data_IF_206171960829
#
_entry.id   IF_206171960829
#
_cell.length_a   1.000
_cell.length_b   1.000
_cell.length_c   1.000
_cell.angle_alpha   90.00
_cell.angle_beta   90.00
_cell.angle_gamma   90.00
#
_symmetry.space_group_name_H-M   'P 1'
#
loop_
_entity.id
_entity.type
_entity.pdbx_description
1 polymer ?
#
# COMPACT_ATOMS: atom_id res chain seq x y z
N UNK A 1 3.61 -28.86 0.74
CA UNK A 1 4.73 -28.19 -0.01
C UNK A 1 4.51 -27.20 0.74
N UNK A 2 6.43 -27.02 1.45
CA UNK A 2 6.18 -25.70 2.37
C UNK A 2 6.64 -24.10 1.31
N UNK A 3 6.87 -23.06 1.64
CA UNK A 3 7.35 -22.16 1.01
C UNK A 3 8.52 -20.86 2.09
N UNK A 4 9.55 -21.06 1.16
CA UNK A 4 10.32 -20.20 1.87
C UNK A 4 10.52 -18.97 1.60
N UNK A 5 10.98 -17.91 2.27
CA UNK A 5 11.03 -16.21 1.86
C UNK A 5 12.51 -15.62 2.16
N UNK A 6 13.75 -16.25 1.41
CA UNK A 6 14.96 -15.24 1.96
C UNK A 6 15.03 -13.79 1.50
N UNK A 7 15.38 -13.04 2.16
CA UNK A 7 15.75 -11.85 2.28
C UNK A 7 17.44 -11.57 1.89
N UNK A 8 18.23 -12.07 0.94
CA UNK A 8 19.39 -12.14 0.66
C UNK A 8 20.37 -10.42 0.69
N UNK A 9 19.62 -9.14 0.96
CA UNK A 9 20.39 -8.07 0.88
C UNK A 9 20.22 -7.16 2.07
N UNK A 10 21.75 -7.38 2.57
CA UNK A 10 22.03 -6.72 4.15
C UNK A 10 22.69 -4.85 3.43
N UNK A 11 21.53 -4.34 3.99
CA UNK A 11 22.27 -2.75 3.84
C UNK A 11 22.10 -2.03 5.45
N UNK A 12 22.61 -2.89 6.55
CA UNK A 12 22.59 -2.24 7.57
C UNK A 12 22.61 -0.95 7.89
N UNK A 13 21.17 -0.60 8.02
CA UNK A 13 20.62 0.70 8.35
C UNK A 13 20.30 0.85 9.86
N UNK A 14 20.07 -0.74 10.81
CA UNK A 14 20.22 -0.05 12.34
C UNK A 14 22.01 0.45 12.39
N UNK A 15 22.72 -0.31 11.43
CA UNK A 15 24.25 0.15 12.07
C UNK A 15 24.92 1.14 11.47
N UNK A 16 23.82 2.01 10.26
CA UNK A 16 24.23 3.38 9.69
C UNK A 16 23.57 4.57 10.93
N UNK A 17 22.55 4.18 11.62
CA UNK A 17 21.64 5.26 12.25
C UNK A 17 22.65 5.03 13.60
N UNK A 18 23.12 3.79 14.23
CA UNK A 18 23.38 3.76 15.35
C UNK A 18 24.78 4.79 15.69
N UNK A 19 24.28 5.48 16.96
CA UNK A 19 25.52 6.47 17.54
C UNK A 19 25.14 7.93 16.58
N UNK A 20 23.76 7.98 15.65
CA UNK A 20 23.24 9.08 15.23
C UNK A 20 22.61 9.60 16.19
N UNK A 21 22.16 11.19 15.87
CA UNK A 21 21.12 11.95 16.68
C UNK A 21 19.70 11.41 16.01
N UNK A 22 18.92 12.15 16.33
CA UNK A 22 17.24 11.24 16.14
C UNK A 22 16.84 12.07 14.85
N UNK A 23 16.88 13.59 15.03
CA UNK A 23 17.49 14.49 13.86
C UNK A 23 17.89 13.82 12.28
N UNK A 24 19.37 13.60 12.56
CA UNK A 24 19.62 12.25 11.65
C UNK A 24 19.34 11.83 11.28
N UNK A 25 18.85 10.24 11.89
CA UNK A 25 18.18 9.26 11.95
C UNK A 25 16.90 9.42 11.27
N UNK A 26 16.42 10.16 11.37
CA UNK A 26 15.00 10.52 10.70
C UNK A 26 15.32 10.62 8.94
N UNK A 27 15.75 11.88 8.79
CA UNK A 27 16.68 11.69 7.25
C UNK A 27 17.19 10.57 6.59
N UNK A 28 18.14 9.72 7.29
CA UNK A 28 18.97 8.88 6.63
C UNK A 28 17.95 7.62 6.76
N UNK A 29 16.79 7.46 7.81
CA UNK A 29 15.95 6.21 7.10
C UNK A 29 14.93 6.32 6.36
N UNK A 30 14.88 7.17 5.46
CA UNK A 30 14.44 7.94 4.17
C UNK A 30 14.78 7.02 3.31
N UNK A 31 15.81 6.66 3.58
CA UNK A 31 16.45 5.93 2.32
C UNK A 31 16.56 4.23 2.63
N UNK A 32 16.20 4.14 3.17
CA UNK A 32 15.01 2.59 3.04
C UNK A 32 14.36 2.00 2.02
N UNK A 33 13.54 3.02 1.44
CA UNK A 33 12.89 3.44 0.27
C UNK A 33 12.53 4.71 -0.60
N UNK A 34 12.65 4.50 -1.75
CA UNK A 34 12.61 5.56 -2.80
C UNK A 34 10.98 5.66 -3.12
N UNK A 35 10.00 4.73 -2.64
CA UNK A 35 8.89 4.91 -3.00
C UNK A 35 7.63 5.09 -1.66
N UNK A 36 8.45 4.90 -0.74
CA UNK A 36 7.87 5.24 0.63
C UNK A 36 8.84 6.11 1.54
N UNK A 37 9.44 6.77 1.47
CA UNK A 37 10.27 7.68 2.62
C UNK A 37 9.66 8.08 3.47
N UNK A 38 8.48 8.56 2.97
CA UNK A 38 7.86 9.88 4.00
C UNK A 38 7.34 9.14 5.47
N UNK A 39 6.94 7.73 4.94
CA UNK A 39 6.45 6.75 6.22
C UNK A 39 7.65 6.43 7.02
N UNK A 40 9.02 6.36 6.64
CA UNK A 40 10.05 5.86 7.52
C UNK A 40 10.40 7.19 7.78
N UNK A 41 10.70 9.00 7.53
CA UNK A 41 11.00 9.81 8.51
C UNK A 41 10.13 10.18 9.36
N UNK A 42 8.52 10.13 8.49
CA UNK A 42 7.18 10.18 10.15
C UNK A 42 7.78 9.07 11.42
N UNK A 43 7.53 7.81 10.81
CA UNK A 43 7.74 6.96 11.78
C UNK A 43 9.08 6.98 12.84
N UNK A 44 10.14 7.37 12.13
CA UNK A 44 11.32 7.76 13.02
C UNK A 44 11.83 9.41 13.77
N UNK A 45 10.41 10.65 13.15
CA UNK A 45 10.22 11.77 13.89
C UNK A 45 9.05 11.50 15.15
N UNK A 46 8.24 10.53 15.04
CA UNK A 46 7.06 10.35 15.99
C UNK A 46 8.28 9.52 17.29
N UNK A 47 9.12 8.53 16.80
CA UNK A 47 9.92 7.81 18.23
C UNK A 47 10.94 8.57 18.31
N UNK A 48 11.21 9.54 17.80
CA UNK A 48 12.38 10.70 18.39
C UNK A 48 11.33 11.79 19.23
N UNK A 49 9.96 12.06 18.93
CA UNK A 49 9.34 12.75 19.72
C UNK A 49 9.06 12.40 21.20
N UNK A 50 8.44 11.24 20.93
CA UNK A 50 7.95 10.19 21.85
C UNK A 50 9.44 10.16 22.86
N UNK A 51 10.68 10.03 22.69
CA UNK A 51 11.62 9.66 23.49
C UNK A 51 12.04 10.89 23.95
N UNK A 52 11.80 12.14 23.53
CA UNK A 52 12.37 13.77 23.92
C UNK A 52 11.01 13.98 24.79
N UNK A 53 9.87 13.43 24.99
CA UNK A 53 8.52 14.25 25.38
C UNK A 53 8.01 15.19 24.65
N UNK A 54 8.49 15.30 23.48
CA UNK A 54 7.91 16.79 22.52
C UNK A 54 6.33 16.07 22.17
N UNK A 55 5.59 17.37 22.29
CA UNK A 55 4.35 17.64 21.52
C UNK A 55 4.52 18.37 20.26
N UNK A 56 3.89 18.01 19.03
CA UNK A 56 3.80 18.72 18.22
C UNK A 56 2.73 19.92 17.41
N UNK A 57 2.51 20.78 17.26
CA UNK A 57 1.64 21.61 17.08
C UNK A 57 0.56 20.85 16.19
N UNK A 58 -0.71 21.33 16.15
CA UNK A 58 -1.73 21.11 15.46
C UNK A 58 -1.48 21.21 13.99
N UNK A 59 -1.21 22.23 13.30
CA UNK A 59 -0.39 22.47 12.32
C UNK A 59 0.62 22.00 11.62
N UNK A 60 1.23 21.07 12.63
CA UNK A 60 2.80 20.79 11.82
C UNK A 60 1.73 19.18 11.91
N UNK A 61 0.94 18.40 12.46
CA UNK A 61 0.30 17.64 12.72
C UNK A 61 -0.29 16.88 11.32
N UNK A 62 -1.71 18.42 10.71
CA UNK A 62 -2.35 18.65 9.66
C UNK A 62 -1.11 18.29 8.44
N UNK A 63 -0.33 18.80 8.32
CA UNK A 63 0.81 19.40 7.27
C UNK A 63 1.35 17.49 7.06
N UNK A 64 1.72 16.92 7.97
CA UNK A 64 2.36 15.55 7.91
C UNK A 64 1.06 14.77 7.39
N UNK A 65 0.11 14.59 7.65
CA UNK A 65 -0.85 13.85 7.54
C UNK A 65 -1.06 13.80 6.30
N UNK A 66 -1.08 15.41 5.07
CA UNK A 66 -1.18 16.05 4.09
C UNK A 66 -0.17 15.21 3.16
N UNK A 67 1.35 15.45 3.68
CA UNK A 67 2.81 14.34 3.25
C UNK A 67 2.51 13.36 3.05
N UNK A 68 1.85 12.67 4.40
CA UNK A 68 1.94 10.69 3.93
C UNK A 68 0.55 10.42 3.53
N UNK A 69 -0.19 11.37 3.56
CA UNK A 69 -1.96 11.12 2.76
C UNK A 69 -1.10 11.08 0.75
N UNK A 70 -0.40 12.02 0.50
CA UNK A 70 -0.16 12.14 -0.73
C UNK A 70 0.55 10.85 -1.38
N UNK A 71 1.62 10.72 -0.53
CA UNK A 71 2.30 9.46 -0.62
C UNK A 71 1.25 7.86 -0.89
N UNK A 72 0.49 7.69 0.20
CA UNK A 72 -0.82 6.98 0.26
C UNK A 72 -1.12 6.95 -1.07
N UNK A 73 -1.61 8.09 -1.74
CA UNK A 73 -1.97 8.31 -3.17
C UNK A 73 -1.09 7.49 -4.03
N UNK A 74 -0.34 7.90 -3.89
CA UNK A 74 1.02 7.69 -4.95
C UNK A 74 0.85 5.92 -4.98
N UNK A 75 1.55 6.04 -3.64
CA UNK A 75 1.63 4.39 -3.39
C UNK A 75 0.56 3.67 -4.08
N UNK A 76 -0.43 3.94 -3.57
CA UNK A 76 -1.95 2.95 -3.86
C UNK A 76 -2.12 2.61 -5.45
N UNK A 77 -1.78 4.36 -6.40
CA UNK A 77 -2.39 4.13 -7.64
C UNK A 77 -1.65 3.21 -8.26
N UNK A 78 0.35 3.33 -7.97
CA UNK A 78 1.14 2.94 -8.68
C UNK A 78 0.63 1.62 -8.55
N UNK A 79 0.49 0.90 -6.80
CA UNK A 79 0.76 -0.41 -7.14
C UNK A 79 -0.81 -1.38 -7.92
N UNK A 80 -1.64 -0.73 -7.72
CA UNK A 80 -2.87 -0.92 -8.67
C UNK A 80 -2.71 -0.93 -9.84
N UNK A 81 -2.10 -0.31 -11.00
CA UNK A 81 -2.23 0.71 -12.49
C UNK A 81 -1.00 -0.30 -12.86
N UNK A 82 0.00 0.09 -12.14
CA UNK A 82 1.21 -0.82 -12.74
C UNK A 82 1.87 -1.61 -12.01
N UNK A 83 1.38 -2.12 -11.35
CA UNK A 83 1.94 -3.23 -10.59
C UNK A 83 1.15 -4.71 -10.68
N UNK A 84 -0.13 -4.60 -9.78
CA UNK A 84 -0.64 -5.65 -9.41
C UNK A 84 -1.99 -5.62 -10.91
N UNK A 85 -2.44 -4.83 -11.67
CA UNK A 85 -3.35 -4.69 -12.86
C UNK A 85 -3.19 -5.39 -14.23
N UNK A 86 -1.95 -5.35 -14.37
CA UNK A 86 -1.11 -6.20 -15.27
C UNK A 86 -1.51 -7.65 -14.89
N UNK A 87 -1.93 -8.21 -14.22
CA UNK A 87 -2.27 -9.51 -13.52
C UNK A 87 -3.77 -9.65 -13.83
N UNK A 88 -4.38 -8.78 -14.71
CA UNK A 88 -6.06 -8.60 -14.82
C UNK A 88 -6.12 -8.39 -16.12
N UNK A 89 -5.21 -7.17 -16.53
CA UNK A 89 -5.50 -6.21 -17.62
C UNK A 89 -4.67 -6.90 -18.69
N UNK A 90 -4.89 -7.51 -19.93
CA UNK A 90 -4.63 -7.44 -21.07
C UNK A 90 -4.18 -6.29 -22.49
N UNK A 91 -3.40 -5.44 -22.66
CA UNK A 91 -3.49 -4.88 -23.50
C UNK A 91 -3.39 -5.22 -25.37
N UNK A 92 -2.75 -6.53 -25.58
CA UNK A 92 -3.08 -7.12 -26.31
C UNK A 92 -4.21 -7.37 -26.74
N UNK A 93 -5.14 -7.87 -25.98
CA UNK A 93 -6.75 -7.89 -26.23
C UNK A 93 -7.55 -6.71 -26.86
N UNK A 94 -6.90 -5.79 -25.47
CA UNK A 94 -7.48 -4.34 -26.31
C UNK A 94 -7.51 -3.52 -27.74
N UNK A 95 -6.51 -4.36 -28.29
CA UNK A 95 -6.38 -4.18 -29.84
C UNK A 95 -7.94 -4.76 -30.57
N UNK A 96 -8.30 -5.66 -29.87
CA UNK A 96 -9.76 -6.09 -30.59
C UNK A 96 -11.41 -5.56 -30.36
N UNK A 97 -10.85 -4.70 -29.18
CA UNK A 97 -11.88 -3.76 -29.02
C UNK A 97 -12.76 -2.98 -30.02
N UNK A 98 -13.78 -2.81 -29.91
CA UNK A 98 -14.75 -2.06 -30.23
C UNK A 98 -14.55 -0.63 -29.52
N UNK A 99 -14.46 0.74 -29.89
CA UNK A 99 -14.14 1.68 -29.39
C UNK A 99 -15.38 2.86 -28.97
N UNK A 100 -16.27 2.33 -29.83
CA UNK A 100 -17.74 3.00 -29.62
C UNK A 100 -18.63 2.35 -28.16
N UNK A 101 -18.39 0.45 -28.30
CA UNK A 101 -18.98 0.22 -27.34
C UNK A 101 -18.22 0.13 -26.10
N UNK A 102 -16.84 0.46 -26.02
CA UNK A 102 -15.65 0.77 -24.83
C UNK A 102 -16.14 2.11 -24.14
N UNK A 103 -16.52 2.63 -24.93
CA UNK A 103 -17.51 4.73 -24.38
C UNK A 103 -18.51 3.84 -23.64
N UNK A 104 -19.56 3.07 -24.31
CA UNK A 104 -21.09 3.01 -23.45
C UNK A 104 -20.50 1.82 -22.45
N UNK A 105 -19.92 1.17 -22.68
CA UNK A 105 -19.29 0.05 -21.28
C UNK A 105 -18.75 0.96 -20.15
N UNK A 106 -17.89 2.04 -20.38
CA UNK A 106 -16.97 2.57 -19.30
C UNK A 106 -18.32 3.64 -18.64
N UNK A 107 -19.09 4.52 -19.53
CA UNK A 107 -20.29 5.01 -19.05
C UNK A 107 -21.24 3.77 -18.28
N UNK A 108 -21.86 2.98 -18.70
CA UNK A 108 -22.30 1.96 -17.60
C UNK A 108 -21.95 1.59 -16.62
N UNK A 109 -20.73 0.99 -16.32
CA UNK A 109 -19.47 0.93 -15.51
C UNK A 109 -19.61 1.95 -14.26
N UNK A 110 -19.31 3.29 -14.48
CA UNK A 110 -19.15 4.28 -13.39
C UNK A 110 -17.58 4.56 -14.14
N UNK A 111 -16.97 3.71 -15.07
CA UNK A 111 -15.27 4.41 -15.41
C UNK A 111 -15.01 5.09 -16.12
N UNK A 112 -15.04 6.10 -15.73
CA UNK A 112 -15.22 7.87 -16.34
C UNK A 112 -13.68 7.60 -16.73
N UNK A 113 -13.26 8.08 -17.99
CA UNK A 113 -12.02 8.19 -18.83
C UNK A 113 -12.19 9.44 -19.34
N UNK A 114 -10.98 10.52 -19.61
CA UNK A 114 -10.45 11.71 -19.82
C UNK A 114 -10.05 10.92 -21.38
N UNK A 115 -8.95 10.06 -21.46
CA UNK A 115 -8.24 9.40 -22.49
C UNK A 115 -9.34 9.62 -23.49
N UNK A 116 -8.37 10.24 -25.05
CA UNK A 116 -8.94 9.42 -26.10
C UNK A 116 -8.47 7.62 -26.35
N UNK A 117 -9.54 6.88 -26.43
CA UNK A 117 -9.51 5.42 -26.96
C UNK A 117 -9.33 4.87 -28.01
N UNK A 118 -9.67 5.77 -28.95
CA UNK A 118 -9.30 5.97 -30.58
C UNK A 118 -7.88 5.87 -30.86
N UNK A 119 -7.12 7.01 -30.22
CA UNK A 119 -5.70 7.43 -30.50
C UNK A 119 -5.08 6.24 -29.60
N UNK A 120 -5.55 6.27 -28.33
CA UNK A 120 -4.71 4.77 -27.39
C UNK A 120 -4.94 3.70 -28.05
N UNK A 121 -5.62 3.13 -28.83
CA UNK A 121 -5.85 2.25 -29.90
C UNK A 121 -4.99 2.08 -30.58
N UNK A 122 -4.82 3.35 -31.64
CA UNK A 122 -3.72 3.34 -32.60
C UNK A 122 -2.35 3.63 -32.14
N UNK A 123 -1.79 4.01 -31.10
CA UNK A 123 -0.82 3.85 -30.62
C UNK A 123 -0.59 2.49 -29.96
N UNK A 124 -1.26 1.59 -29.14
CA UNK A 124 -1.48 0.25 -28.59
C UNK A 124 -1.03 -0.74 -30.07
N UNK A 125 -1.68 -0.50 -31.11
CA UNK A 125 -1.38 -1.45 -32.54
C UNK A 125 0.31 -0.87 -32.69
N UNK A 126 0.79 0.20 -32.65
CA UNK A 126 2.10 0.78 -33.39
C UNK A 126 3.42 -0.03 -32.47
N UNK A 127 2.84 -0.01 -30.96
CA UNK A 127 3.93 -1.08 -29.97
C UNK A 127 3.50 -2.25 -30.03
N UNK A 128 2.38 -3.05 -30.69
CA UNK A 128 2.19 -4.35 -30.92
C UNK A 128 3.20 -4.76 -32.15
N UNK A 129 3.22 -3.60 -32.96
CA UNK A 129 3.37 -4.23 -34.52
C UNK A 129 5.26 -4.22 -34.29
N UNK A 130 5.93 -3.17 -33.39
CA UNK A 130 7.03 -2.74 -32.92
C UNK A 130 7.86 -3.99 -31.52
N UNK A 131 6.81 -4.79 -31.42
CA UNK A 131 6.61 -5.94 -30.41
C UNK A 131 7.59 -5.86 -28.85
N UNK A 132 7.13 -4.29 -28.81
CA UNK A 132 6.78 -3.79 -27.36
C UNK A 132 6.16 -4.08 -26.23
N UNK A 133 4.95 -4.98 -26.82
CA UNK A 133 4.03 -5.46 -25.94
C UNK A 133 4.19 -6.83 -25.98
N UNK A 134 5.20 -7.37 -26.56
CA UNK A 134 5.69 -8.93 -25.90
C UNK A 134 5.42 -9.62 -24.87
N UNK A 135 5.63 -9.26 -23.84
CA UNK A 135 5.60 -9.66 -22.63
C UNK A 135 3.91 -10.11 -22.43
N UNK A 136 2.94 -9.50 -22.94
CA UNK A 136 1.74 -9.99 -23.08
C UNK A 136 1.26 -10.94 -24.01
N UNK A 137 2.12 -11.51 -24.74
CA UNK A 137 2.06 -12.71 -25.77
C UNK A 137 2.60 -14.30 -25.52
N UNK A 138 3.23 -13.83 -23.88
CA UNK A 138 3.29 -15.33 -23.59
C UNK A 138 2.30 -16.21 -22.38
N UNK A 139 2.46 -17.41 -22.76
CA UNK A 139 1.55 -18.47 -22.10
C UNK A 139 1.30 -18.28 -20.61
N UNK A 140 2.28 -17.60 -20.10
CA UNK A 140 2.13 -17.73 -18.31
C UNK A 140 1.00 -17.58 -17.93
N UNK A 141 0.18 -16.31 -18.63
CA UNK A 141 -1.35 -16.05 -17.68
C UNK A 141 -2.35 -16.54 -18.90
N UNK A 142 -2.46 -17.37 -19.84
CA UNK A 142 -2.98 -18.14 -20.93
C UNK A 142 -2.75 -19.57 -20.50
N UNK A 143 -3.30 -19.68 -19.28
CA UNK A 143 -2.99 -21.48 -19.06
C UNK A 143 -4.03 -22.25 -19.16
N UNK A 144 -4.18 -23.36 -19.49
CA UNK A 144 -5.13 -24.37 -19.91
C UNK A 144 -6.23 -24.50 -19.22
N UNK A 145 -6.00 -24.18 -18.27
CA UNK A 145 -6.76 -24.30 -16.46
C UNK A 145 -7.80 -22.98 -16.43
N UNK A 146 -7.75 -21.79 -17.40
CA UNK A 146 -8.72 -21.07 -17.38
C UNK A 146 -7.98 -19.60 -16.63
N UNK A 147 -7.43 -20.10 -15.92
CA UNK A 147 -6.52 -18.97 -14.93
C UNK A 147 -6.03 -17.40 -15.38
N UNK A 148 -6.22 -17.07 -16.85
CA UNK A 148 -5.99 -16.31 -17.82
C UNK A 148 -6.15 -15.02 -17.73
N UNK A 149 -6.31 -14.56 -18.54
CA UNK A 149 -7.02 -12.98 -18.59
C UNK A 149 -8.13 -13.12 -19.21
N UNK A 150 -9.16 -12.86 -18.22
CA UNK A 150 -10.69 -12.73 -18.25
C UNK A 150 -11.42 -11.68 -19.01
N UNK A 151 -10.82 -10.25 -18.91
CA UNK A 151 -11.47 -9.37 -19.48
C UNK A 151 -11.74 -9.38 -20.91
N UNK A 152 -13.60 -8.82 -21.51
CA UNK A 152 -13.80 -8.77 -22.60
C UNK A 152 -13.11 -7.75 -23.24
N UNK A 153 -12.49 -7.11 -24.56
CA UNK A 153 -11.37 -6.48 -25.25
C UNK A 153 -12.15 -5.30 -25.01
N UNK A 154 -13.19 -4.38 -24.55
CA UNK A 154 -13.36 -3.16 -24.36
C UNK A 154 -13.22 -2.99 -22.92
N UNK A 155 -13.11 -3.52 -21.69
CA UNK A 155 -12.69 -3.18 -20.59
C UNK A 155 -10.98 -3.55 -20.58
N UNK A 156 -10.47 -4.35 -21.08
CA UNK A 156 -9.37 -4.29 -21.01
C UNK A 156 -8.79 -2.63 -21.91
N UNK A 157 -9.73 -2.16 -22.85
CA UNK A 157 -9.33 -1.28 -23.58
C UNK A 157 -9.01 0.34 -22.00
N UNK A 158 -10.35 0.50 -21.93
CA UNK A 158 -10.48 1.03 -20.85
C UNK A 158 -9.45 1.27 -19.74
N UNK A 159 -9.48 -0.03 -19.32
CA UNK A 159 -8.40 -0.57 -17.81
C UNK A 159 -6.65 -0.03 -18.12
N UNK A 160 -6.27 0.06 -19.84
CA UNK A 160 -5.22 0.31 -20.28
C UNK A 160 -5.34 1.77 -20.37
N UNK A 161 -6.14 2.33 -20.78
CA UNK A 161 -6.33 4.18 -20.56
C UNK A 161 -6.11 4.50 -19.23
N UNK A 162 -7.10 4.12 -18.14
CA UNK A 162 -6.77 4.13 -16.95
C UNK A 162 -5.21 4.23 -16.23
N UNK A 163 -4.43 3.54 -16.97
CA UNK A 163 -3.03 2.70 -16.51
C UNK A 163 -2.30 4.03 -17.06
N UNK A 164 -2.48 4.50 -17.87
CA UNK A 164 -1.78 5.58 -18.32
C UNK A 164 -1.93 7.15 -17.95
N UNK A 165 -3.66 7.16 -17.75
CA UNK A 165 -3.65 8.18 -16.88
C UNK A 165 -3.29 8.12 -15.10
N UNK A 166 -2.97 6.78 -14.51
CA UNK A 166 -2.34 6.53 -13.18
C UNK A 166 -0.58 7.26 -12.91
N UNK A 167 -0.16 7.24 -14.35
CA UNK A 167 0.93 7.75 -14.13
C UNK A 167 1.08 9.28 -14.18
N UNK A 168 0.30 9.81 -14.98
CA UNK A 168 -0.03 11.30 -14.23
C UNK A 168 -0.28 11.38 -13.22
N UNK A 169 -1.19 10.80 -12.65
CA UNK A 169 -1.64 10.67 -11.03
C UNK A 169 -0.76 10.90 -10.08
N UNK A 170 0.02 9.68 -10.57
CA UNK A 170 1.17 9.24 -9.30
C UNK A 170 2.33 10.69 -9.67
N UNK A 171 2.56 11.30 -10.81
CA UNK A 171 3.15 12.47 -10.81
C UNK A 171 2.62 14.04 -9.64
N UNK A 172 1.55 14.15 -9.73
CA UNK A 172 0.45 14.95 -9.16
C UNK A 172 0.56 14.82 -7.28
N UNK A 173 0.22 13.28 -7.10
CA UNK A 173 0.58 12.63 -5.74
C UNK A 173 1.47 13.29 -5.15
N UNK A 174 2.68 12.76 -5.69
CA UNK A 174 4.23 13.35 -5.30
C UNK A 174 4.47 15.07 -5.70
N UNK A 175 3.83 15.83 -6.16
CA UNK A 175 3.93 17.12 -6.32
C UNK A 175 3.31 17.50 -5.30
N UNK A 176 2.11 17.26 -4.41
CA UNK A 176 1.76 17.31 -3.04
C UNK A 176 2.79 17.15 -2.38
N UNK A 177 3.38 15.74 -2.65
CA UNK A 177 4.54 15.87 -1.14
C UNK A 177 5.51 17.04 -1.59
N UNK A 178 6.23 16.84 -2.74
CA UNK A 178 7.24 18.04 -2.84
C UNK A 178 6.72 19.73 -2.14
N UNK A 179 5.89 19.76 -2.74
CA UNK A 179 4.87 20.98 -2.01
C UNK A 179 5.25 21.35 -0.70
N UNK A 180 4.61 20.23 0.43
CA UNK A 180 4.78 20.38 1.22
C UNK A 180 6.21 19.95 2.12
N UNK A 181 6.61 18.71 1.38
CA UNK A 181 8.02 18.11 2.15
C UNK A 181 9.07 19.43 1.03
N UNK A 182 9.01 19.81 0.25
CA UNK A 182 10.64 20.22 -0.21
C UNK A 182 10.78 19.94 -1.64
N UNK A 183 10.75 18.28 -1.74
CA UNK A 183 11.01 17.43 -2.65
C UNK A 183 10.75 16.06 -2.98
N UNK A 184 10.07 14.89 -3.66
CA UNK A 184 9.79 13.93 -3.72
C UNK A 184 10.76 13.03 -4.20
N UNK A 185 11.15 12.01 -3.78
CA UNK A 185 11.58 11.41 -2.62
C UNK A 185 12.00 11.99 -2.04
N UNK A 186 12.59 11.52 -0.69
CA UNK A 186 13.36 11.90 0.53
C UNK A 186 12.47 13.76 1.07
N UNK A 187 11.60 13.21 1.64
CA UNK A 187 10.74 14.86 1.94
C UNK A 187 12.00 15.27 2.84
N UNK A 188 11.95 16.43 2.99
CA UNK A 188 13.04 17.38 3.76
C UNK A 188 12.66 18.27 4.88
N UNK A 189 10.89 17.86 5.24
CA UNK A 189 10.45 18.95 5.95
C UNK A 189 9.84 18.23 7.41
N UNK A 190 9.79 17.10 7.01
CA UNK A 190 9.10 16.18 8.62
C UNK A 190 10.39 15.73 9.45
N UNK A 191 10.40 16.57 10.39
CA UNK A 191 11.53 16.69 11.07
C UNK A 191 11.00 16.24 12.62
N UNK A 192 12.05 15.98 14.09
CA UNK A 192 11.21 15.56 15.27
C UNK A 192 11.07 17.30 15.76
N UNK A 193 9.11 17.11 16.18
CA UNK A 193 9.02 18.41 17.02
C UNK A 193 8.05 18.91 15.59
N UNK A 194 7.83 18.51 14.73
CA UNK A 194 6.77 19.21 13.97
C UNK A 194 7.41 19.07 12.35
N UNK A 195 7.42 20.56 11.74
CA UNK A 195 7.67 20.39 10.41
C UNK A 195 8.20 22.24 10.39
N UNK A 196 9.43 21.88 9.17
CA UNK A 196 9.64 23.26 8.44
C UNK A 196 9.37 23.52 7.49
N UNK A 197 7.81 23.03 6.98
CA UNK A 197 6.96 23.54 5.72
C UNK A 197 6.74 24.88 6.31
N UNK A 198 6.55 26.09 5.83
CA UNK A 198 6.07 27.27 6.21
C UNK A 198 4.79 27.68 5.14
N UNK A 199 3.43 27.73 5.38
CA UNK A 199 2.44 27.91 4.04
C UNK A 199 2.59 29.47 3.56
N UNK A 200 2.23 29.32 2.21
CA UNK A 200 2.03 30.61 1.86
C UNK A 200 -0.01 30.38 1.16
N UNK A 201 -0.09 31.71 0.85
CA UNK A 201 -1.70 31.49 0.07
C UNK A 201 -2.01 30.90 -1.07
N UNK A 202 -0.53 30.97 -1.87
CA UNK A 202 -0.16 30.69 -2.83
C UNK A 202 -0.38 28.83 -3.11
N UNK A 203 0.79 28.47 -2.21
CA UNK A 203 0.87 27.11 -1.89
C UNK A 203 -0.03 26.82 -1.50
N UNK A 204 -1.26 26.98 -0.41
CA UNK A 204 -2.21 26.62 -0.30
C UNK A 204 -3.64 26.08 -0.90
N UNK A 205 -3.11 27.09 -2.31
CA UNK A 205 -3.98 27.45 -3.26
C UNK A 205 -3.98 26.03 -4.58
N UNK A 206 -2.19 25.57 -4.67
CA UNK A 206 -2.19 24.49 -5.38
C UNK A 206 -2.27 23.89 -4.48
N UNK A 207 -1.94 23.27 -3.41
CA UNK A 207 -2.50 22.45 -2.56
C UNK A 207 -3.83 22.01 -3.19
N UNK A 208 -4.76 22.36 -2.81
CA UNK A 208 -5.83 22.36 -2.69
C UNK A 208 -6.78 21.69 -4.31
N UNK A 209 -6.08 22.68 -5.04
CA UNK A 209 -6.06 22.42 -6.75
C UNK A 209 -5.59 20.62 -6.78
N UNK A 210 -4.68 20.58 -6.46
CA UNK A 210 -4.17 19.08 -6.42
C UNK A 210 -4.94 18.36 -5.84
N UNK A 211 -4.96 18.75 -4.52
CA UNK A 211 -5.94 17.26 -3.45
C UNK A 211 -7.41 17.09 -4.49
N UNK A 212 -7.54 18.27 -5.02
CA UNK A 212 -9.19 17.81 -5.37
C UNK A 212 -9.35 17.41 -6.95
N UNK A 213 -8.52 17.23 -7.80
CA UNK A 213 -7.88 16.48 -8.81
C UNK A 213 -7.78 14.87 -8.87
N UNK A 214 -7.11 15.20 -7.55
CA UNK A 214 -6.61 13.57 -7.78
C UNK A 214 -7.42 12.53 -6.90
N UNK A 215 -8.57 13.56 -6.06
CA UNK A 215 -9.39 13.20 -4.83
C UNK A 215 -10.76 12.47 -6.44
N UNK A 216 -10.96 14.15 -7.26
CA UNK A 216 -12.14 13.51 -8.41
C UNK A 216 -11.69 12.04 -9.51
N UNK A 217 -10.71 11.93 -9.62
CA UNK A 217 -10.20 10.83 -10.50
C UNK A 217 -10.08 9.85 -9.37
N UNK A 218 -9.79 9.56 -8.37
CA UNK A 218 -9.60 7.92 -7.27
C UNK A 218 -11.14 7.67 -7.54
N UNK A 219 -12.25 8.91 -6.86
CA UNK A 219 -13.76 8.47 -7.01
C UNK A 219 -14.32 7.99 -8.06
N UNK A 220 -14.09 8.77 -9.60
CA UNK A 220 -14.42 8.39 -10.42
C UNK A 220 -13.84 6.92 -11.18
N UNK A 221 -12.71 6.65 -10.84
CA UNK A 221 -11.73 5.80 -11.51
C UNK A 221 -11.60 4.69 -11.24
N UNK A 222 -10.52 5.02 -9.29
CA UNK A 222 -10.13 3.58 -9.40
C UNK A 222 -11.11 2.40 -8.59
N UNK A 223 -11.98 2.73 -7.51
CA UNK A 223 -12.80 2.10 -7.14
C UNK A 223 -13.85 1.60 -7.87
N UNK A 224 -14.42 2.01 -9.52
CA UNK A 224 -15.04 1.42 -10.22
C UNK A 224 -14.26 0.80 -11.17
N UNK A 225 -13.13 0.89 -11.13
CA UNK A 225 -12.32 -0.22 -12.58
C UNK A 225 -12.21 -1.37 -11.62
N UNK A 226 -11.80 -1.35 -10.12
CA UNK A 226 -12.29 -2.86 -9.31
C UNK A 226 -13.37 -3.49 -9.04
N UNK A 227 -14.15 -2.65 -9.23
CA UNK A 227 -16.07 -3.17 -9.38
C UNK A 227 -16.09 -3.78 -10.87
N UNK A 228 -15.54 -3.25 -11.75
CA UNK A 228 -15.58 -3.64 -13.09
C UNK A 228 -15.38 -5.07 -13.20
N UNK A 229 -14.09 -4.97 -13.05
CA UNK A 229 -13.27 -6.19 -13.42
C UNK A 229 -13.92 -7.44 -12.20
N UNK A 230 -14.14 -7.36 -11.27
CA UNK A 230 -14.31 -8.34 -10.24
C UNK A 230 -14.96 -9.21 -10.36
N UNK A 231 -16.09 -9.38 -11.27
CA UNK A 231 -17.21 -10.56 -11.87
C UNK A 231 -16.62 -11.25 -13.13
N UNK A 232 -15.28 -10.92 -13.18
CA UNK A 232 -14.89 -11.82 -14.60
C UNK A 232 -13.49 -12.83 -13.52
N UNK A 233 -12.88 -12.54 -12.20
CA UNK A 233 -12.13 -12.77 -11.38
C UNK A 233 -12.62 -13.27 -10.22
N UNK A 234 -14.06 -13.93 -9.96
CA UNK A 234 -14.44 -14.46 -8.66
C UNK A 234 -13.56 -15.32 -8.00
N UNK A 235 -12.98 -16.31 -9.55
CA UNK A 235 -12.11 -17.39 -8.39
C UNK A 235 -10.60 -16.82 -7.58
N UNK A 236 -10.26 -15.79 -7.94
CA UNK A 236 -9.31 -15.04 -7.30
C UNK A 236 -9.72 -14.68 -5.64
N UNK A 237 -11.09 -15.20 -5.38
CA UNK A 237 -11.56 -15.04 -3.89
C UNK A 237 -11.53 -16.27 -3.47
N UNK A 238 -10.78 -17.05 -3.93
CA UNK A 238 -10.15 -18.60 -3.21
C UNK A 238 -8.70 -18.50 -2.43
N UNK A 239 -8.19 -17.48 -3.46
CA UNK A 239 -6.63 -17.21 -3.37
C UNK A 239 -6.44 -15.76 -2.16
N UNK A 240 -4.88 -16.31 -1.84
CA UNK A 240 -4.35 -14.86 -0.99
C UNK A 240 -5.11 -14.98 0.29
N UNK A 241 -5.48 -16.39 0.82
CA UNK A 241 -5.70 -15.96 2.14
C UNK A 241 -4.62 -16.18 3.04
N UNK A 242 -4.30 -14.83 3.87
CA UNK A 242 -2.97 -15.21 4.98
C UNK A 242 -3.47 -15.42 6.21
N UNK A 243 -2.99 -15.16 7.10
CA UNK A 243 -2.59 -16.03 8.69
C UNK A 243 -4.43 -15.82 9.63
N UNK A 244 -5.02 -14.79 8.94
CA UNK A 244 -6.70 -14.49 9.75
C UNK A 244 -6.29 -13.73 11.12
N UNK A 245 -4.90 -13.13 11.54
CA UNK A 245 -4.92 -11.89 12.11
C UNK A 245 -3.95 -10.99 11.82
N UNK A 246 -4.67 -10.02 12.18
CA UNK A 246 -4.32 -8.46 11.95
C UNK A 246 -4.44 -7.32 12.66
N UNK A 247 -2.79 -6.06 12.48
CA UNK A 247 -2.49 -5.41 13.52
C UNK A 247 -2.71 -4.09 12.89
N UNK A 248 -3.08 -2.82 13.42
CA UNK A 248 -2.72 -1.99 12.54
C UNK A 248 -2.23 -0.72 13.87
N UNK A 249 -1.37 -0.32 13.82
CA UNK A 249 -0.98 0.47 14.34
C UNK A 249 -1.62 1.91 14.49
N UNK A 250 -2.46 2.39 13.16
CA UNK A 250 -3.16 3.58 13.19
C UNK A 250 -2.57 4.67 12.28
N UNK A 251 -2.91 5.21 11.43
CA UNK A 251 -2.41 6.12 10.80
C UNK A 251 -3.32 7.75 10.88
N UNK A 252 -2.55 8.94 10.68
CA UNK A 252 -3.62 10.03 10.10
C UNK A 252 -3.99 10.23 11.54
N UNK A 253 -2.93 11.29 12.49
CA UNK A 253 -3.28 11.55 13.83
C UNK A 253 -4.31 12.66 14.05
N UNK A 254 -5.28 12.14 14.96
CA UNK A 254 -5.97 13.45 15.36
C UNK A 254 -5.67 14.29 16.43
N UNK A 255 -6.46 15.52 16.88
CA UNK A 255 -5.76 16.25 17.61
C UNK A 255 -5.71 15.71 19.51
N UNK A 256 -6.15 14.26 19.47
CA UNK A 256 -5.66 13.69 20.54
C UNK A 256 -4.70 12.71 20.39
N UNK A 257 -4.02 12.50 19.66
CA UNK A 257 -3.13 12.00 19.19
C UNK A 257 -3.08 10.17 20.02
N UNK A 258 -4.30 9.62 20.50
CA UNK A 258 -4.63 8.92 20.46
C UNK A 258 -4.61 7.56 19.60
N UNK A 259 -3.58 6.13 19.48
CA UNK A 259 -4.15 5.62 18.62
C UNK A 259 -5.21 4.95 18.18
N UNK A 260 -6.22 5.14 19.07
CA UNK A 260 -7.27 4.28 18.76
C UNK A 260 -8.39 5.30 18.15
N UNK A 261 -8.11 7.15 18.22
CA UNK A 261 -8.54 7.82 17.78
C UNK A 261 -7.69 8.40 16.44
N UNK A 262 -6.76 7.82 15.75
CA UNK A 262 -6.67 8.25 14.74
C UNK A 262 -7.92 8.05 13.70
N UNK A 263 -7.78 8.65 12.50
CA UNK A 263 -8.27 8.71 11.08
C UNK A 263 -8.85 7.56 10.76
N UNK A 264 -7.45 6.77 11.01
CA UNK A 264 -7.35 5.64 10.58
C UNK A 264 -7.12 4.52 11.90
N UNK A 265 -7.98 4.25 12.95
CA UNK A 265 -7.30 3.88 14.13
C UNK A 265 -6.26 2.23 14.35
N UNK A 266 -6.13 2.60 15.43
CA UNK A 266 -5.13 1.38 15.92
C UNK A 266 -5.81 -0.08 16.46
N UNK A 267 -5.52 -1.05 16.37
CA UNK A 267 -6.17 -2.33 17.10
C UNK A 267 -5.24 -3.48 16.60
N UNK A 268 -5.82 -4.59 17.10
CA UNK A 268 -5.57 -5.83 16.28
C UNK A 268 -6.87 -6.63 16.57
N UNK A 269 -7.14 -7.65 15.53
CA UNK A 269 -7.56 -8.34 14.91
C UNK A 269 -7.46 -9.88 15.04
N UNK A 270 -7.84 -10.75 16.29
CA UNK A 270 -7.44 -12.20 16.21
C UNK A 270 -8.94 -12.74 16.39
N UNK A 271 -8.93 -14.17 16.81
CA UNK A 271 -10.17 -15.07 16.85
C UNK A 271 -11.23 -14.36 16.48
N UNK A 272 -11.66 -14.98 14.86
CA UNK A 272 -12.53 -14.77 14.76
C UNK A 272 -13.06 -12.91 14.03
N UNK A 273 -12.02 -12.41 13.67
CA UNK A 273 -11.70 -10.92 13.90
C UNK A 273 -12.80 -9.90 14.93
N UNK A 274 -11.89 -10.61 16.63
CA UNK A 274 -12.30 -9.96 17.45
C UNK A 274 -11.42 -8.76 17.99
N UNK A 275 -12.18 -7.48 18.20
CA UNK A 275 -10.95 -5.93 18.39
C UNK A 275 -10.78 -6.35 20.06
N UNK A 276 -9.37 -5.78 19.22
CA UNK A 276 -8.79 -5.59 21.04
C UNK A 276 -7.52 -4.09 20.21
N UNK A 277 -7.27 -3.49 21.69
CA UNK A 277 -6.08 -2.13 21.03
C UNK A 277 -4.92 -2.71 21.49
N UNK A 278 -4.29 -1.92 20.62
CA UNK A 278 -2.88 -2.67 20.58
C UNK A 278 -1.84 -2.52 21.78
N UNK A 279 -1.49 -3.65 22.65
CA UNK A 279 -0.36 -3.83 23.54
C UNK A 279 1.13 -3.77 22.82
N UNK A 280 1.98 -2.73 23.19
CA UNK A 280 3.26 -2.38 22.64
C UNK A 280 4.14 -3.64 23.19
N UNK A 281 3.77 -4.01 24.59
CA UNK A 281 4.76 -5.40 25.06
C UNK A 281 4.97 -6.75 24.91
N UNK A 282 3.87 -6.54 23.92
CA UNK A 282 3.31 -8.08 23.12
C UNK A 282 4.46 -8.36 21.65
N UNK A 283 4.65 -7.29 21.37
CA UNK A 283 5.55 -6.96 19.99
C UNK A 283 6.83 -7.37 20.15
N UNK A 284 7.09 -8.61 19.30
CA UNK A 284 8.55 -8.74 19.00
C UNK A 284 8.81 -8.91 17.79
N UNK A 285 10.21 -9.72 18.01
CA UNK A 285 11.05 -9.47 16.98
C UNK A 285 11.59 -11.06 16.47
N UNK A 286 11.27 -12.06 15.44
CA UNK A 286 11.82 -13.48 15.75
C UNK A 286 12.74 -13.02 14.79
N UNK A 287 14.06 -14.12 15.00
CA UNK A 287 15.10 -13.94 14.19
C UNK A 287 16.21 -15.37 14.03
N UNK A 288 15.08 -16.44 14.59
CA UNK A 288 15.81 -17.45 14.68
C UNK A 288 16.33 -18.18 13.77
N UNK A 289 15.88 -17.81 12.62
CA UNK A 289 16.30 -18.46 11.08
C UNK A 289 16.90 -17.16 10.11
N UNK A 290 17.77 -16.28 10.93
CA UNK A 290 17.93 -14.94 10.54
C UNK A 290 19.68 -14.70 10.67
N UNK A 291 20.47 -14.09 9.99
CA UNK A 291 21.65 -13.82 10.51
C UNK A 291 22.24 -12.52 11.26
N UNK A 292 21.33 -12.71 12.73
CA UNK A 292 21.54 -11.90 13.30
C UNK A 292 21.90 -12.95 14.91
N UNK A 293 23.30 -12.48 15.68
CA UNK A 293 22.94 -13.28 17.28
C UNK A 293 22.36 -13.12 18.09
N UNK A 294 22.41 -14.32 19.10
CA UNK A 294 21.54 -14.56 20.31
C UNK A 294 20.44 -15.18 19.79
N UNK A 295 19.54 -14.82 20.98
CA UNK A 295 18.27 -16.08 20.72
C UNK A 295 17.60 -15.71 19.55
N UNK A 296 16.45 -16.47 19.51
CA UNK A 296 15.68 -16.48 18.43
C UNK A 296 14.34 -15.30 18.57
N UNK A 297 14.08 -14.78 19.62
CA UNK A 297 13.16 -13.93 19.99
C UNK A 297 13.69 -12.94 20.64
N UNK A 298 13.07 -12.10 20.44
CA UNK A 298 13.81 -10.74 20.54
C UNK A 298 12.65 -9.49 21.10
N UNK A 299 12.56 -9.06 22.08
CA UNK A 299 11.87 -8.17 22.40
C UNK A 299 11.92 -6.81 22.48
N UNK A 300 11.30 -5.51 22.16
CA UNK A 300 11.54 -4.14 22.11
C UNK A 300 10.84 -3.94 23.14
N UNK A 301 11.70 -2.81 23.54
CA UNK A 301 12.44 -1.85 23.14
C UNK A 301 14.47 -2.39 23.06
N UNK A 302 14.39 -3.41 24.20
CA UNK A 302 15.54 -3.29 24.96
C UNK A 302 17.05 -4.20 24.72
N UNK A 303 17.04 -4.62 23.37
CA UNK A 303 17.90 -5.15 22.48
C UNK A 303 18.44 -4.30 21.68
N UNK A 304 19.96 -4.70 21.42
CA UNK A 304 20.83 -4.71 20.41
C UNK A 304 20.94 -5.30 19.08
N UNK A 305 20.23 -5.17 17.77
CA UNK A 305 20.66 -5.84 16.71
C UNK A 305 22.31 -6.28 16.50
N UNK A 306 22.83 -7.39 16.51
CA UNK A 306 23.57 -7.28 16.09
C UNK A 306 24.13 -8.52 14.53
N UNK A 307 24.16 -8.10 13.59
CA UNK A 307 24.01 -8.78 12.31
C UNK A 307 25.19 -9.49 12.26
N UNK A 308 25.28 -11.06 12.08
CA UNK A 308 26.28 -12.02 11.52
C UNK A 308 25.81 -13.28 10.89
N UNK A 309 26.58 -12.87 10.04
CA UNK A 309 26.49 -13.74 8.48
C UNK A 309 27.39 -15.27 8.31
N UNK A 310 26.47 -16.44 8.70
CA UNK A 310 26.91 -17.77 9.10
C UNK A 310 27.21 -18.67 7.94
N UNK A 311 26.64 -18.05 7.22
CA UNK A 311 26.28 -18.93 5.76
C UNK A 311 24.75 -19.70 5.92
N UNK A 312 23.86 -20.30 4.90
CA UNK A 312 23.61 -20.96 4.86
C UNK A 312 23.86 -22.91 4.25
N UNK A 313 24.23 -24.00 4.88
CA UNK A 313 24.54 -24.90 4.38
C UNK A 313 24.25 -26.08 4.89
N UNK A 314 24.11 -27.11 3.65
CA UNK A 314 23.77 -28.39 4.24
C UNK A 314 24.09 -29.55 4.10
N UNK A 315 24.73 -29.72 4.83
CA UNK A 315 25.90 -30.98 4.38
C UNK A 315 25.22 -32.22 4.37
N UNK A 316 25.03 -33.13 3.89
CA UNK A 316 24.77 -34.46 3.14
C UNK A 316 23.41 -35.19 4.73
N UNK A 317 23.81 -34.54 5.71
CA UNK A 317 23.50 -35.43 6.87
C UNK A 317 22.18 -34.29 7.44
N UNK A 318 22.45 -33.59 8.10
CA UNK A 318 21.81 -32.46 8.89
C UNK A 318 22.28 -31.00 8.29
N UNK A 319 20.89 -30.02 8.60
CA UNK A 319 21.28 -28.46 8.69
C UNK A 319 22.19 -28.51 9.58
N UNK A 320 23.73 -27.76 9.40
CA UNK A 320 24.45 -27.05 10.43
C UNK A 320 24.49 -26.16 10.99
N UNK A 321 23.57 -25.01 10.25
CA UNK A 321 22.71 -23.88 10.27
C UNK A 321 21.48 -23.72 9.18
N UNK A 322 20.88 -23.62 9.78
CA UNK A 322 19.35 -23.15 9.47
C UNK A 322 18.90 -21.92 9.41
N UNK A 323 20.03 -20.60 9.55
CA UNK A 323 19.76 -19.18 8.91
C UNK A 323 20.18 -18.95 7.68
N UNK A 324 19.16 -18.83 7.38
CA UNK A 324 18.87 -18.14 5.37
C UNK A 324 18.55 -16.86 5.07
N UNK A 325 18.63 -16.16 5.93
CA UNK A 325 17.63 -14.48 5.89
C UNK A 325 18.18 -13.56 6.22
N UNK A 326 18.59 -12.37 6.06
CA UNK A 326 18.34 -11.38 6.63
C UNK A 326 16.91 -10.17 7.15
N UNK A 327 16.13 -11.18 6.37
CA UNK A 327 14.89 -10.25 7.28
C UNK A 327 14.47 -10.87 8.81
N UNK A 328 14.42 -9.93 9.64
CA UNK A 328 13.55 -10.16 10.74
C UNK A 328 11.92 -10.14 10.79
N UNK A 329 11.41 -11.33 11.52
CA UNK A 329 10.14 -11.35 11.18
C UNK A 329 9.52 -11.01 12.46
N UNK A 330 8.59 -9.89 12.00
CA UNK A 330 7.81 -8.97 13.61
C UNK A 330 6.43 -10.01 13.93
N UNK A 331 6.17 -10.09 15.04
CA UNK A 331 5.30 -11.10 15.34
C UNK A 331 4.37 -10.41 16.76
N UNK A 332 3.58 -10.74 17.13
CA UNK A 332 2.21 -9.92 18.34
C UNK A 332 1.88 -11.12 18.59
N UNK A 333 2.16 -11.39 20.09
CA UNK A 333 2.01 -12.53 21.40
C UNK A 333 2.28 -13.79 20.70
N UNK A 334 3.27 -13.92 20.07
CA UNK A 334 4.13 -15.19 19.62
C UNK A 334 3.16 -15.38 18.40
N UNK A 335 2.78 -14.54 17.63
CA UNK A 335 1.96 -15.14 16.56
C UNK A 335 2.34 -14.41 15.47
N UNK A 336 2.27 -14.88 14.29
CA UNK A 336 2.72 -13.87 12.88
C UNK A 336 1.08 -13.12 12.85
N UNK A 337 1.42 -12.01 12.74
CA UNK A 337 0.20 -11.32 12.23
C UNK A 337 0.53 -10.62 10.48
N UNK A 338 -0.84 -9.96 10.10
CA UNK A 338 -0.77 -9.12 9.09
C UNK A 338 -0.82 -7.87 9.04
N UNK A 339 -0.31 -7.04 8.38
CA UNK A 339 0.13 -5.30 8.59
C UNK A 339 -0.35 -4.65 7.06
N UNK A 340 -0.78 -3.79 7.33
CA UNK A 340 -1.48 -2.87 5.70
C UNK A 340 -2.36 -2.69 5.73
N UNK A 341 -3.04 -2.61 3.98
CA UNK A 341 -4.40 -2.07 3.83
C UNK A 341 -5.60 -2.83 3.96
N UNK A 342 -5.29 -3.57 4.15
CA UNK A 342 -6.36 -4.90 5.21
C UNK A 342 -6.92 -4.75 6.01
N UNK A 343 -5.47 -4.80 7.02
CA UNK A 343 -5.59 -5.20 8.57
C UNK A 343 -5.99 -3.06 8.93
N UNK A 344 -5.65 -2.36 8.38
CA UNK A 344 -5.93 -0.85 8.67
C UNK A 344 -7.47 -1.00 8.63
N UNK A 345 -8.00 -1.17 7.13
CA UNK A 345 -8.84 -1.00 6.73
C UNK A 345 -10.06 -1.99 7.92
N UNK A 346 -9.83 -3.52 8.36
CA UNK A 346 -10.15 -4.31 8.80
C UNK A 346 -10.70 -3.44 10.52
N UNK A 347 -9.75 -2.78 10.74
CA UNK A 347 -9.57 -2.54 12.17
C UNK A 347 -10.56 -1.29 12.44
N UNK A 348 -10.49 -0.49 11.01
CA UNK A 348 -11.41 0.84 10.71
C UNK A 348 -13.14 0.06 10.94
N UNK A 349 -12.99 -0.53 10.07
CA UNK A 349 -14.75 -1.22 9.70
C UNK A 349 -14.56 -1.77 11.40
N UNK A 350 -14.24 -2.71 12.13
CA UNK A 350 -14.37 -2.44 13.54
C UNK A 350 -15.03 -1.73 14.16
N UNK A 351 -13.99 -0.73 14.14
CA UNK A 351 -13.95 0.76 15.11
C UNK A 351 -15.44 1.20 14.71
N UNK A 352 -16.18 0.92 13.57
CA UNK A 352 -17.22 1.51 13.41
C UNK A 352 -16.93 2.93 12.88
N UNK A 353 -16.13 3.06 11.92
CA UNK A 353 -15.38 4.49 11.16
C UNK A 353 -16.40 4.26 9.59
N UNK A 354 -17.54 5.51 9.31
CA UNK A 354 -18.78 5.50 8.72
C UNK A 354 -18.30 5.65 7.06
N UNK A 355 -17.83 6.13 7.24
CA UNK A 355 -16.95 6.21 5.06
C UNK A 355 -16.66 4.44 5.27
N UNK A 356 -15.60 4.16 6.15
CA UNK A 356 -15.14 2.70 5.82
C UNK A 356 -16.42 1.75 5.77
N UNK A 357 -17.37 1.46 6.46
CA UNK A 357 -17.88 0.42 6.95
C UNK A 357 -19.01 1.00 5.38
N UNK A 358 -19.75 1.84 5.06
CA UNK A 358 -20.28 1.91 4.15
C UNK A 358 -19.39 1.48 2.75
N UNK A 359 -18.23 1.57 2.40
CA UNK A 359 -17.56 1.25 1.36
C UNK A 359 -16.98 -0.08 0.99
N UNK A 360 -16.63 -0.75 1.99
CA UNK A 360 -16.70 -1.65 2.66
C UNK A 360 -17.62 -3.05 2.40
N UNK A 361 -18.97 -2.35 2.78
CA UNK A 361 -20.00 -3.32 2.08
C UNK A 361 -20.48 -3.07 0.95
N UNK A 362 -20.65 -2.47 0.18
CA UNK A 362 -20.22 -2.15 -1.58
C UNK A 362 -19.95 -3.02 -1.97
N UNK A 363 -18.20 -2.85 -1.52
CA UNK A 363 -17.24 -3.68 -2.31
C UNK A 363 -17.91 -5.44 -2.11
N UNK A 364 -18.75 -6.12 -0.54
CA UNK A 364 -18.46 -7.53 -0.47
C UNK A 364 -20.16 -7.70 -1.53
N UNK A 365 -20.62 -6.59 -1.42
CA UNK A 365 -21.83 -6.91 -2.12
C UNK A 365 -21.43 -7.29 -4.01
N UNK A 366 -20.42 -6.23 -4.36
CA UNK A 366 -20.16 -6.00 -5.44
C UNK A 366 -19.18 -7.95 -5.71
N UNK A 367 -18.49 -8.26 -4.48
CA UNK A 367 -18.05 -9.26 -4.82
C UNK A 367 -18.80 -10.86 -4.60
N UNK A 368 -20.24 -10.38 -4.28
CA UNK A 368 -21.23 -11.68 -3.90
C UNK A 368 -21.04 -12.04 -2.70
N UNK A 369 -20.64 -11.53 -1.37
CA UNK A 369 -20.13 -11.72 -0.30
C UNK A 369 -20.48 -11.07 0.76
N UNK A 370 -21.96 -10.46 0.51
CA UNK A 370 -22.49 -9.29 1.71
C UNK A 370 -22.67 -10.28 3.06
N UNK A 371 -21.55 -9.07 4.17
CA UNK A 371 -21.55 -9.47 4.86
C UNK A 371 -20.12 -10.43 5.83
N UNK A 372 -19.85 -10.37 4.25
CA UNK A 372 -18.84 -12.05 4.90
C UNK A 372 -17.36 -11.17 4.31
N UNK A 373 -16.93 -10.25 6.08
CA UNK A 373 -15.41 -10.16 6.25
C UNK A 373 -14.08 -10.55 5.75
N UNK A 374 -14.19 -12.14 5.66
CA UNK A 374 -13.24 -12.96 5.75
C UNK A 374 -12.98 -13.20 4.07
N UNK A 375 -13.93 -12.57 3.34
CA UNK A 375 -13.88 -12.48 1.62
C UNK A 375 -12.90 -11.33 1.34
N UNK A 376 -13.11 -10.98 2.27
CA UNK A 376 -11.49 -9.56 2.28
C UNK A 376 -10.56 -10.12 2.18
N UNK A 377 -9.44 -10.92 3.20
CA UNK A 377 -8.20 -11.44 2.94
C UNK A 377 -8.21 -12.17 1.58
N UNK A 378 -9.30 -12.47 0.54
CA UNK A 378 -8.91 -13.13 -0.94
C UNK A 378 -8.11 -11.88 -1.40
N UNK A 379 -7.58 -12.47 -2.56
CA UNK A 379 -6.10 -11.90 -3.82
C UNK A 379 -7.66 -10.70 -4.32
N UNK A 380 -8.88 -11.06 -4.65
CA UNK A 380 -9.52 -9.79 -5.10
C UNK A 380 -10.28 -8.86 -3.92
N UNK A 381 -10.28 -9.39 -2.83
CA UNK A 381 -10.91 -8.64 -1.61
C UNK A 381 -9.73 -7.41 -1.11
N UNK A 382 -8.35 -7.57 -1.30
CA UNK A 382 -7.39 -7.21 -0.92
C UNK A 382 -7.05 -6.09 -2.25
N UNK A 383 -7.59 -6.41 -3.36
CA UNK A 383 -7.23 -5.33 -4.16
C UNK A 383 -8.44 -4.35 -4.03
N UNK A 384 -9.77 -4.56 -3.65
CA UNK A 384 -11.39 -3.63 -3.49
C UNK A 384 -10.79 -2.93 -2.46
N UNK A 385 -10.10 -3.69 -1.51
CA UNK A 385 -10.31 -2.97 -0.05
C UNK A 385 -9.10 -1.95 -0.12
N UNK A 386 -8.23 -2.04 -0.70
CA UNK A 386 -6.88 -0.88 -1.07
C UNK A 386 -7.73 -0.04 -2.03
N UNK A 387 -8.26 0.14 -2.24
CA UNK A 387 -8.91 1.07 -3.23
C UNK A 387 -10.02 1.66 -2.49
N UNK A 388 -10.73 1.33 -1.61
CA UNK A 388 -11.62 2.11 -0.44
C UNK A 388 -10.45 2.81 0.64
N UNK A 389 -9.31 2.03 0.81
CA UNK A 389 -8.60 2.87 1.68
C UNK A 389 -7.90 3.84 0.94
N UNK A 390 -7.53 4.02 -0.45
CA UNK A 390 -7.36 5.17 -1.65
C UNK A 390 -8.49 6.26 -1.46
N UNK A 391 -9.93 6.08 -1.59
CA UNK A 391 -10.77 6.92 -1.32
C UNK A 391 -10.92 7.72 -0.02
N UNK A 392 -10.94 6.74 0.72
CA UNK A 392 -11.08 7.26 2.47
C UNK A 392 -9.46 8.50 2.40
N UNK A 393 -8.59 7.93 1.67
CA UNK A 393 -7.42 8.93 2.29
C UNK A 393 -7.91 9.97 1.34
N UNK A 394 -7.85 10.17 0.31
CA UNK A 394 -8.19 11.06 -0.39
C UNK A 394 -9.32 12.21 -0.05
N UNK A 395 -10.62 11.18 0.65
CA UNK A 395 -11.26 12.17 1.37
C UNK A 395 -10.95 12.77 2.60
N UNK A 396 -10.37 12.49 3.14
CA UNK A 396 -9.47 13.18 4.18
C UNK A 396 -8.85 14.06 3.75
N UNK A 397 -8.00 14.09 2.72
CA UNK A 397 -6.78 15.37 2.44
C UNK A 397 -7.53 16.24 2.13
N UNK A 398 -9.03 16.35 1.68
CA UNK A 398 -9.71 17.37 1.08
C UNK A 398 -10.33 18.24 2.23
N UNK A 399 -10.75 17.70 3.33
CA UNK A 399 -11.25 18.04 4.29
C UNK A 399 -10.56 18.70 5.20
#
# INVERSE_FOLDING_TARGET
SDAWVSGGCFRGMELVVKDRTPEDAAQIVERICGVCPVSHAHASSIAAEKAYGIEISNNARIIRNLIEGAQFLHSHILWFYNLAGLDYVNPLNALKANVGDAYDLAAAKGCATASDMYALKERLSKFADNGQLSIFSGNWFDAEDGTGYKLPAELDLILTAHYLEALKMQAKASEIAALLGGKMPHVMTIVPGGTAFVPTSSKLDDLKYLVDELYNWVEATMLPDVLALAPYYTDALNWGKGCGRYIAWGVFENKSMLLNERYMPAGVLQDGLKLEDVDTSKIAEYVGHSWYKGDATRQSPDYTTEPEYTEYYKDGSDTVNDRYSWVKCPGYDGKPMEAGSLSRILVAYKRNVPFIVKHVDAVLEALGAPGNLNALGSTLGRTGIRQVETLYIASLMKE
#
